data_IF_431428170513
#
_entry.id   IF_431428170513
#
_cell.length_a   1.000
_cell.length_b   1.000
_cell.length_c   1.000
_cell.angle_alpha   90.00
_cell.angle_beta   90.00
_cell.angle_gamma   90.00
#
_symmetry.space_group_name_H-M   'P 1'
#
loop_
_entity.id
_entity.type
_entity.pdbx_description
1 polymer ?
#
# COMPACT_ATOMS: atom_id res chain seq x y z
N UNK A 1 -51.15 -18.46 50.25
CA UNK A 1 -49.96 -18.87 50.25
C UNK A 1 -49.95 -19.23 48.47
N UNK A 2 -49.15 -18.04 47.92
CA UNK A 2 -47.83 -18.42 47.44
C UNK A 2 -47.03 -19.83 46.80
N UNK A 3 -46.40 -19.45 45.77
CA UNK A 3 -45.62 -20.23 45.14
C UNK A 3 -46.50 -20.36 43.82
N UNK A 4 -45.38 -19.70 42.67
CA UNK A 4 -44.01 -19.46 42.52
C UNK A 4 -43.84 -20.66 41.05
N UNK A 5 -43.86 -19.99 39.94
CA UNK A 5 -43.13 -20.81 38.55
C UNK A 5 -42.99 -19.51 37.85
N UNK A 6 -41.78 -19.18 37.98
CA UNK A 6 -41.08 -18.49 36.71
C UNK A 6 -40.62 -19.04 35.60
N UNK A 7 -41.58 -18.59 34.42
CA UNK A 7 -41.27 -18.72 33.12
C UNK A 7 -39.41 -18.50 32.90
N UNK A 8 -38.86 -19.70 32.71
CA UNK A 8 -37.37 -19.39 32.16
C UNK A 8 -37.69 -19.34 30.80
N UNK A 9 -37.31 -18.17 30.14
CA UNK A 9 -36.63 -17.99 28.85
C UNK A 9 -35.54 -18.30 28.91
N UNK A 10 -34.93 -18.79 27.37
CA UNK A 10 -33.78 -19.42 27.01
C UNK A 10 -33.01 -17.99 26.58
N UNK A 11 -32.67 -17.49 27.24
CA UNK A 11 -31.91 -16.07 26.98
C UNK A 11 -29.88 -16.57 26.62
N UNK A 12 -29.31 -17.50 26.62
CA UNK A 12 -27.90 -17.71 26.65
C UNK A 12 -27.47 -18.01 25.01
N UNK A 13 -28.20 -17.82 23.95
CA UNK A 13 -27.79 -18.35 22.85
C UNK A 13 -27.59 -17.13 21.72
N UNK A 14 -27.91 -15.77 22.37
CA UNK A 14 -27.53 -14.63 21.86
C UNK A 14 -26.35 -13.81 22.21
N UNK A 15 -25.75 -14.44 22.79
CA UNK A 15 -24.52 -13.88 23.18
C UNK A 15 -23.36 -14.27 23.18
N UNK A 16 -23.58 -15.54 22.83
CA UNK A 16 -22.69 -16.60 22.43
C UNK A 16 -21.88 -15.91 20.53
N UNK A 17 -22.77 -15.48 20.17
CA UNK A 17 -21.97 -15.00 18.56
C UNK A 17 -21.35 -13.65 18.83
N UNK A 18 -21.68 -12.93 19.72
CA UNK A 18 -20.80 -11.54 20.15
C UNK A 18 -19.01 -11.83 20.41
N UNK A 19 -18.32 -13.06 19.95
CA UNK A 19 -17.34 -12.96 20.30
C UNK A 19 -16.87 -13.59 19.10
N UNK A 20 -16.86 -13.34 17.80
CA UNK A 20 -16.14 -13.23 16.46
C UNK A 20 -14.74 -13.36 17.18
N UNK A 21 -13.91 -13.68 17.81
CA UNK A 21 -12.98 -13.65 17.47
C UNK A 21 -12.33 -13.56 15.87
N UNK A 22 -11.67 -12.22 15.69
CA UNK A 22 -11.20 -12.09 14.71
C UNK A 22 -10.21 -13.10 14.39
N UNK A 23 -9.87 -13.43 13.03
CA UNK A 23 -9.01 -14.36 12.86
C UNK A 23 -7.68 -13.28 13.13
N UNK A 24 -6.60 -14.11 13.99
CA UNK A 24 -5.10 -13.59 14.05
C UNK A 24 -4.45 -13.35 12.95
N UNK A 25 -4.34 -11.62 13.08
CA UNK A 25 -3.56 -10.99 11.92
C UNK A 25 -2.31 -11.47 11.41
N UNK A 26 -2.41 -11.86 10.28
CA UNK A 26 -1.61 -12.41 9.42
C UNK A 26 0.02 -12.22 9.50
N UNK A 27 0.94 -12.93 9.69
CA UNK A 27 2.65 -12.66 9.57
C UNK A 27 2.78 -11.57 8.47
N UNK A 28 3.49 -9.88 9.01
CA UNK A 28 3.72 -9.13 7.88
C UNK A 28 5.18 -10.07 6.59
N UNK A 29 5.30 -9.33 5.39
CA UNK A 29 6.36 -9.85 4.45
C UNK A 29 7.83 -9.35 5.21
N UNK A 30 8.63 -9.91 5.19
CA UNK A 30 9.87 -9.65 6.11
C UNK A 30 10.86 -8.24 5.02
N UNK A 31 10.90 -7.81 5.55
CA UNK A 31 11.51 -6.12 4.55
C UNK A 31 13.05 -7.01 3.61
N UNK A 32 12.50 -7.50 2.59
CA UNK A 32 13.41 -8.14 1.44
C UNK A 32 15.01 -7.14 1.12
N UNK A 33 14.50 -5.69 0.88
CA UNK A 33 15.49 -4.81 0.32
C UNK A 33 16.61 -4.55 1.57
N UNK A 34 16.43 -3.50 2.58
CA UNK A 34 17.17 -2.97 3.53
C UNK A 34 17.38 -3.67 4.86
N UNK A 35 16.66 -4.86 5.06
CA UNK A 35 16.40 -5.07 6.24
C UNK A 35 15.81 -4.31 7.55
N UNK A 36 15.69 -3.26 7.31
CA UNK A 36 14.71 -1.83 7.66
C UNK A 36 12.88 -1.78 8.02
N UNK A 37 12.51 -2.29 9.35
CA UNK A 37 11.17 -1.78 9.62
C UNK A 37 10.21 -0.98 8.45
N UNK A 38 10.60 0.19 8.61
CA UNK A 38 10.37 1.27 7.73
C UNK A 38 11.43 1.92 6.64
N UNK A 39 10.90 1.74 5.38
CA UNK A 39 12.15 2.08 3.94
C UNK A 39 11.79 3.46 3.83
N UNK A 40 12.59 4.29 3.55
CA UNK A 40 12.40 5.58 2.32
C UNK A 40 13.16 5.61 1.57
N UNK A 41 12.38 5.62 0.41
CA UNK A 41 12.64 5.95 -0.96
C UNK A 41 12.27 7.46 -1.68
N UNK A 42 13.19 7.75 -2.39
CA UNK A 42 13.12 8.74 -3.36
C UNK A 42 13.43 8.41 -4.61
N UNK A 43 11.41 8.65 -5.45
CA UNK A 43 11.43 9.04 -6.67
C UNK A 43 10.88 9.75 -7.49
N UNK A 44 11.80 10.71 -7.75
CA UNK A 44 11.87 12.11 -7.95
C UNK A 44 13.21 12.66 -8.87
N UNK A 45 12.20 12.86 -10.17
CA UNK A 45 13.21 13.07 -11.45
C UNK A 45 14.04 14.61 -10.77
N UNK A 46 15.28 14.36 -10.18
CA UNK A 46 15.76 15.41 -9.33
C UNK A 46 16.92 15.28 -10.14
N UNK A 47 17.98 14.55 -11.28
CA UNK A 47 19.02 13.87 -11.37
C UNK A 47 19.48 15.72 -12.33
N UNK A 48 18.67 15.81 -12.89
CA UNK A 48 19.15 16.78 -13.96
C UNK A 48 19.45 18.50 -12.73
N UNK A 49 19.59 18.02 -11.84
CA UNK A 49 19.57 19.18 -10.65
C UNK A 49 21.21 20.17 -10.69
N UNK A 50 22.06 19.02 -10.77
CA UNK A 50 23.58 18.95 -10.51
C UNK A 50 24.05 19.35 -12.38
N UNK A 51 23.44 18.73 -13.23
CA UNK A 51 24.50 19.06 -14.75
C UNK A 51 23.59 20.35 -15.18
N UNK A 52 22.23 20.48 -14.76
CA UNK A 52 21.79 21.92 -15.67
C UNK A 52 21.96 23.29 -14.39
N UNK A 53 22.37 23.18 -13.40
CA UNK A 53 22.13 24.68 -12.21
C UNK A 53 23.03 24.19 -11.62
N UNK A 54 24.18 23.10 -11.04
CA UNK A 54 24.96 22.71 -10.68
C UNK A 54 24.71 22.72 -9.05
N UNK A 55 23.04 22.15 -8.31
CA UNK A 55 22.88 22.08 -7.76
C UNK A 55 22.71 20.55 -6.96
N UNK A 56 24.15 19.93 -6.36
CA UNK A 56 24.37 18.80 -6.21
C UNK A 56 23.11 18.11 -4.56
N UNK A 57 22.52 17.07 -5.05
CA UNK A 57 21.48 16.86 -3.71
C UNK A 57 21.93 15.44 -3.12
N UNK A 58 21.83 15.04 -1.77
CA UNK A 58 22.64 14.16 -1.27
C UNK A 58 21.44 13.02 -0.54
N UNK A 59 21.72 12.17 -1.13
CA UNK A 59 20.33 10.97 -1.07
C UNK A 59 20.91 10.36 0.26
N UNK A 60 21.64 10.25 0.68
CA UNK A 60 22.55 8.90 2.06
C UNK A 60 21.58 8.89 2.94
N UNK A 61 20.49 9.94 3.23
CA UNK A 61 19.50 9.41 4.33
C UNK A 61 17.96 8.86 3.77
N UNK A 62 17.70 8.23 2.46
CA UNK A 62 16.82 7.28 2.49
C UNK A 62 17.31 6.21 1.64
N UNK A 63 16.96 4.61 1.87
CA UNK A 63 16.99 3.83 1.74
C UNK A 63 17.57 3.09 0.28
N UNK A 64 16.41 3.58 -0.55
CA UNK A 64 16.03 3.68 -2.28
C UNK A 64 16.18 5.01 -2.72
N UNK A 65 17.53 5.05 -3.62
CA UNK A 65 17.15 6.22 -4.39
C UNK A 65 17.12 5.70 -5.84
N UNK A 66 16.07 6.11 -6.35
CA UNK A 66 15.51 6.27 -7.98
C UNK A 66 15.11 7.39 -8.83
N UNK A 67 15.25 7.22 -9.91
CA UNK A 67 14.60 8.42 -11.14
C UNK A 67 13.12 8.18 -11.69
N UNK A 68 12.13 8.80 -11.99
CA UNK A 68 11.25 7.84 -12.77
C UNK A 68 11.50 8.34 -14.27
N UNK A 69 12.47 8.72 -14.94
CA UNK A 69 12.91 9.15 -16.11
C UNK A 69 13.32 8.07 -16.57
N UNK A 70 12.60 8.12 -18.09
CA UNK A 70 13.12 6.72 -18.93
C UNK A 70 14.24 6.30 -18.96
N UNK A 71 15.04 6.85 -19.27
CA UNK A 71 16.56 6.58 -19.51
C UNK A 71 17.32 5.46 -17.97
N UNK A 72 16.74 5.64 -16.74
CA UNK A 72 17.05 5.32 -15.76
C UNK A 72 16.71 4.26 -15.44
N UNK A 73 17.82 3.08 -15.50
CA UNK A 73 17.25 1.40 -15.91
C UNK A 73 17.99 0.91 -14.63
N UNK A 74 17.52 -0.14 -14.54
CA UNK A 74 18.54 -0.94 -13.81
C UNK A 74 18.21 -0.53 -12.17
N UNK A 75 16.84 -0.27 -11.37
CA UNK A 75 17.15 0.68 -10.44
C UNK A 75 16.07 -0.55 -9.53
N UNK A 76 16.83 -0.06 -7.91
CA UNK A 76 16.02 -0.70 -6.97
C UNK A 76 14.50 -0.34 -7.19
N UNK A 77 14.12 0.52 -7.51
CA UNK A 77 12.35 0.81 -7.63
C UNK A 77 12.39 1.52 -8.92
N UNK A 78 11.74 0.65 -9.39
CA UNK A 78 10.67 0.97 -10.93
C UNK A 78 9.68 1.51 -11.10
N UNK A 79 9.40 2.49 -11.69
CA UNK A 79 8.15 2.65 -12.01
C UNK A 79 7.55 2.77 -13.47
N UNK A 80 6.55 2.22 -13.71
CA UNK A 80 6.33 1.86 -15.00
C UNK A 80 4.76 2.51 -15.38
N UNK A 81 5.21 3.55 -15.84
CA UNK A 81 4.26 4.43 -16.72
C UNK A 81 3.65 3.75 -18.34
N UNK A 82 1.86 4.23 -18.27
CA UNK A 82 1.73 3.77 -19.64
C UNK A 82 1.85 3.33 -20.64
N UNK A 83 3.12 3.60 -21.09
CA UNK A 83 3.73 3.48 -22.28
C UNK A 83 4.96 2.49 -22.42
N UNK A 84 4.93 2.29 -20.98
CA UNK A 84 6.32 1.38 -20.36
C UNK A 84 6.19 -0.20 -20.28
N UNK A 85 5.45 -0.68 -20.41
CA UNK A 85 4.95 -2.14 -19.87
C UNK A 85 3.82 -2.30 -20.63
N UNK A 86 3.92 -3.30 -21.86
CA UNK A 86 3.26 -3.93 -22.90
C UNK A 86 2.20 -3.09 -23.50
N UNK A 87 1.08 -3.34 -24.18
CA UNK A 87 0.35 -2.47 -24.79
C UNK A 87 -1.61 -1.78 -23.71
N UNK A 88 -0.86 -1.52 -23.00
CA UNK A 88 -2.14 -1.06 -22.21
C UNK A 88 -2.98 0.32 -22.95
N UNK A 89 -3.99 -0.59 -22.95
CA UNK A 89 -5.57 0.34 -23.58
C UNK A 89 -5.80 1.36 -23.10
N UNK A 90 -5.64 3.24 -23.60
CA UNK A 90 -5.95 4.14 -23.30
C UNK A 90 -6.59 5.19 -24.46
N UNK A 91 -7.22 6.02 -23.70
CA UNK A 91 -7.24 7.20 -24.87
C UNK A 91 -6.90 8.44 -24.42
N UNK A 92 -6.54 9.22 -25.48
CA UNK A 92 -5.77 10.22 -25.41
C UNK A 92 -6.06 11.80 -25.33
N UNK A 93 -5.69 12.61 -24.56
CA UNK A 93 -6.85 13.88 -24.47
C UNK A 93 -6.99 14.55 -25.56
N UNK A 94 -6.78 13.79 -26.84
CA UNK A 94 -7.78 14.27 -28.25
C UNK A 94 -8.48 13.43 -28.40
N UNK A 95 -8.85 12.44 -27.19
CA UNK A 95 -9.82 11.14 -27.61
C UNK A 95 -9.67 10.30 -28.42
N UNK A 96 -8.29 10.03 -28.86
CA UNK A 96 -7.69 8.85 -29.84
C UNK A 96 -7.72 7.45 -29.28
N UNK A 97 -8.23 6.34 -29.61
CA UNK A 97 -7.61 5.34 -29.15
C UNK A 97 -6.07 5.03 -29.26
N UNK A 98 -5.82 4.17 -28.44
CA UNK A 98 -4.18 3.58 -28.35
C UNK A 98 -4.44 2.22 -27.75
N UNK A 99 -4.10 1.26 -28.82
CA UNK A 99 -4.09 0.06 -28.31
C UNK A 99 -5.22 -0.71 -28.14
N UNK A 100 -6.32 -0.16 -29.38
CA UNK A 100 -7.92 -0.72 -29.18
C UNK A 100 -8.34 0.76 -28.24
N UNK A 101 -8.14 1.74 -26.99
CA UNK A 101 -8.88 2.06 -26.28
C UNK A 101 -9.13 2.13 -24.90
N UNK A 102 -10.10 0.49 -25.19
CA UNK A 102 -10.71 -0.27 -23.84
C UNK A 102 -10.23 -1.71 -23.94
N UNK A 103 -10.11 -2.19 -22.99
CA UNK A 103 -9.53 -3.24 -22.33
C UNK A 103 -10.28 -4.80 -23.29
N UNK A 104 -11.81 -4.40 -23.62
CA UNK A 104 -12.55 -5.79 -24.12
C UNK A 104 -11.93 -5.53 -25.59
N UNK A 105 -11.93 -4.56 -26.57
CA UNK A 105 -11.22 -4.24 -27.96
C UNK A 105 -9.90 -4.26 -28.03
N UNK A 106 -8.75 -4.71 -26.88
CA UNK A 106 -7.67 -5.28 -27.35
C UNK A 106 -6.99 -6.46 -27.20
N UNK A 107 -6.01 -6.45 -28.04
CA UNK A 107 -5.38 -7.65 -27.72
C UNK A 107 -4.47 -8.41 -26.23
N UNK A 108 -5.13 -9.08 -25.71
CA UNK A 108 -4.47 -9.19 -24.61
C UNK A 108 -2.78 -10.33 -24.80
N UNK A 109 -2.85 -10.81 -26.18
CA UNK A 109 -1.78 -11.55 -26.19
C UNK A 109 -1.01 -11.07 -26.88
N UNK A 110 -0.88 -9.64 -27.49
CA UNK A 110 0.20 -8.75 -28.10
C UNK A 110 0.48 -7.82 -26.90
N UNK A 111 -0.45 -7.61 -26.02
CA UNK A 111 -0.17 -6.89 -24.95
C UNK A 111 0.93 -7.50 -23.94
N UNK A 112 0.95 -8.49 -23.45
CA UNK A 112 1.35 -9.52 -23.01
C UNK A 112 2.92 -9.82 -23.75
N UNK A 113 3.11 -10.52 -25.22
CA UNK A 113 4.29 -10.26 -25.78
C UNK A 113 5.62 -9.31 -25.33
N UNK A 114 4.13 -8.04 -25.68
CA UNK A 114 5.14 -6.79 -25.38
C UNK A 114 6.23 -6.63 -23.95
N UNK A 115 5.35 -7.52 -22.73
CA UNK A 115 5.79 -7.26 -21.85
C UNK A 115 7.27 -7.23 -21.31
N UNK A 116 8.16 -8.60 -22.07
CA UNK A 116 9.30 -8.85 -21.91
C UNK A 116 10.19 -7.61 -22.20
N UNK A 117 9.73 -7.14 -22.97
CA UNK A 117 10.38 -6.12 -23.91
C UNK A 117 10.96 -4.74 -22.44
N UNK A 118 9.84 -4.24 -22.11
CA UNK A 118 9.60 -3.70 -21.03
C UNK A 118 10.14 -3.74 -19.66
N UNK A 119 10.35 -5.01 -19.54
CA UNK A 119 10.40 -5.48 -17.82
C UNK A 119 11.92 -5.97 -18.56
N UNK A 120 12.23 -6.70 -18.93
CA UNK A 120 13.92 -6.32 -19.87
C UNK A 120 14.97 -5.51 -19.50
N UNK A 121 14.22 -4.27 -20.35
CA UNK A 121 14.90 -2.65 -20.57
C UNK A 121 15.26 -1.93 -18.66
N UNK A 122 14.24 -2.27 -18.20
CA UNK A 122 13.94 -1.62 -16.78
C UNK A 122 14.66 -2.76 -15.49
N UNK A 123 14.45 -3.85 -15.53
CA UNK A 123 14.87 -4.74 -14.20
C UNK A 123 16.01 -5.75 -15.43
N UNK A 124 16.59 -5.62 -15.53
CA UNK A 124 17.60 -6.30 -15.98
C UNK A 124 18.22 -7.98 -15.53
N UNK A 125 18.63 -8.17 -14.02
CA UNK A 125 18.18 -9.40 -13.67
C UNK A 125 17.32 -9.50 -13.06
N UNK A 126 16.70 -11.15 -13.21
CA UNK A 126 15.76 -11.70 -12.40
C UNK A 126 15.80 -12.55 -11.43
N UNK A 127 17.05 -12.07 -10.69
CA UNK A 127 17.38 -12.27 -9.47
C UNK A 127 17.64 -10.52 -8.04
N UNK A 128 17.60 -10.01 -9.29
CA UNK A 128 17.06 -8.32 -8.44
C UNK A 128 15.80 -8.42 -7.38
N UNK A 129 16.16 -7.74 -6.68
CA UNK A 129 14.91 -7.97 -5.55
C UNK A 129 14.32 -5.72 -5.35
N UNK A 130 13.63 -5.76 -5.73
CA UNK A 130 13.20 -4.25 -6.22
C UNK A 130 11.56 -4.05 -5.70
N UNK A 131 11.14 -2.82 -5.87
CA UNK A 131 10.25 -2.18 -6.03
C UNK A 131 9.22 -1.93 -7.55
N UNK A 132 8.70 -2.75 -8.01
CA UNK A 132 7.99 -2.75 -9.26
C UNK A 132 6.31 -2.34 -9.13
N UNK A 133 6.31 -0.79 -9.64
CA UNK A 133 5.10 -0.33 -9.54
C UNK A 133 4.55 0.27 -10.66
N UNK A 134 3.41 -0.91 -11.00
CA UNK A 134 2.98 0.15 -12.59
C UNK A 134 2.00 0.93 -12.12
N UNK A 135 2.04 2.11 -13.06
CA UNK A 135 1.49 3.24 -13.03
C UNK A 135 0.69 3.32 -14.17
N UNK A 136 -0.97 2.58 -14.15
CA UNK A 136 -2.27 2.64 -15.17
C UNK A 136 -3.23 3.17 -14.60
N UNK A 137 -3.15 4.72 -15.00
CA UNK A 137 -3.83 5.88 -14.23
C UNK A 137 -5.26 5.73 -15.38
N UNK A 138 -5.42 5.33 -16.29
CA UNK A 138 -6.15 6.13 -17.54
C UNK A 138 -7.66 5.63 -17.26
N UNK A 139 -7.72 4.30 -16.59
CA UNK A 139 -9.43 3.79 -16.23
C UNK A 139 -9.06 3.05 -15.02
N UNK A 140 -9.82 2.64 -14.47
CA UNK A 140 -10.31 2.18 -13.37
C UNK A 140 -10.65 0.88 -13.51
N UNK A 141 -10.49 -0.26 -12.99
CA UNK A 141 -10.99 -1.71 -13.43
C UNK A 141 -12.88 -1.93 -12.83
N UNK A 142 -13.00 -1.17 -11.78
CA UNK A 142 -14.75 -1.23 -11.40
C UNK A 142 -15.18 0.36 -12.21
N UNK A 143 -16.42 -0.40 -13.17
CA UNK A 143 -16.86 0.87 -14.10
C UNK A 143 -17.46 2.13 -13.72
N UNK A 144 -17.66 1.88 -12.36
CA UNK A 144 -18.86 3.38 -11.63
C UNK A 144 -17.28 4.34 -11.21
N UNK A 145 -15.97 3.82 -11.51
CA UNK A 145 -14.81 4.71 -10.86
C UNK A 145 -14.61 5.43 -12.04
N UNK A 146 -15.02 5.11 -13.49
CA UNK A 146 -14.52 5.66 -14.39
C UNK A 146 -15.46 7.15 -14.63
N UNK A 147 -15.86 7.92 -13.65
CA UNK A 147 -16.21 9.25 -13.69
C UNK A 147 -15.83 10.18 -14.58
N UNK A 148 -16.22 11.43 -14.89
CA UNK A 148 -15.40 12.37 -15.81
C UNK A 148 -14.01 12.85 -15.15
N UNK A 149 -12.55 13.19 -15.36
CA UNK A 149 -12.43 12.95 -17.13
C UNK A 149 -12.51 11.83 -18.28
N UNK A 150 -13.10 10.67 -16.78
CA UNK A 150 -12.79 8.64 -17.55
C UNK A 150 -14.07 8.73 -18.33
N UNK A 151 -15.00 9.29 -18.18
CA UNK A 151 -16.28 8.83 -18.56
C UNK A 151 -16.47 8.38 -20.26
N UNK A 152 -15.29 8.62 -21.11
CA UNK A 152 -15.17 8.46 -22.13
C UNK A 152 -14.87 6.64 -22.32
N UNK A 153 -14.57 5.58 -21.38
CA UNK A 153 -14.31 4.73 -21.33
C UNK A 153 -15.38 3.98 -21.25
N UNK A 154 -16.49 4.74 -20.41
CA UNK A 154 -18.13 3.94 -20.64
C UNK A 154 -19.02 4.58 -21.46
N UNK A 155 -18.62 5.74 -22.07
CA UNK A 155 -19.08 5.77 -23.39
C UNK A 155 -18.71 5.05 -24.41
N UNK A 156 -17.69 4.27 -24.64
CA UNK A 156 -17.07 4.02 -25.72
C UNK A 156 -17.56 2.33 -25.94
N UNK A 157 -17.46 1.85 -24.56
CA UNK A 157 -18.15 0.56 -24.15
C UNK A 157 -19.53 0.25 -24.68
N UNK A 158 -20.29 1.27 -24.22
CA UNK A 158 -21.75 0.98 -25.12
C UNK A 158 -22.06 1.28 -26.23
N UNK A 159 -21.10 2.11 -27.25
CA UNK A 159 -20.92 1.80 -28.38
C UNK A 159 -20.74 0.66 -29.28
N UNK A 160 -19.51 0.23 -28.46
CA UNK A 160 -19.38 -0.81 -28.76
C UNK A 160 -20.60 -2.58 -28.57
N UNK A 161 -21.40 -2.37 -27.97
CA UNK A 161 -22.25 -3.53 -27.77
C UNK A 161 -23.28 -2.61 -28.87
N UNK A 162 -23.59 -1.60 -29.05
CA UNK A 162 -24.95 -1.28 -29.48
C UNK A 162 -24.60 -1.41 -31.34
N UNK A 163 -23.49 -0.57 -31.57
CA UNK A 163 -22.56 -1.15 -33.03
C UNK A 163 -22.61 -3.08 -33.19
N UNK A 164 -22.85 -4.07 -32.42
CA UNK A 164 -23.08 -5.12 -32.16
C UNK A 164 -24.16 -5.86 -32.19
N UNK A 165 -25.26 -4.95 -31.19
CA UNK A 165 -26.10 -5.29 -31.34
C UNK A 165 -27.73 -4.19 -31.32
N UNK A 166 -27.54 -3.73 -32.23
CA UNK A 166 -28.75 -2.47 -32.39
C UNK A 166 -29.65 -1.77 -31.89
N UNK A 167 -30.71 -3.48 -31.68
CA UNK A 167 -32.10 -3.71 -31.11
C UNK A 167 -32.13 -3.90 -30.14
N UNK A 168 -31.09 -4.04 -28.95
CA UNK A 168 -30.91 -4.03 -27.79
C UNK A 168 -31.80 -2.87 -26.77
N UNK A 169 -32.37 -2.92 -25.99
CA UNK A 169 -32.61 -1.62 -24.74
C UNK A 169 -31.14 -0.96 -24.32
N UNK A 170 -31.64 -0.38 -23.83
CA UNK A 170 -30.44 0.83 -23.18
C UNK A 170 -29.88 0.07 -22.08
N UNK A 171 -31.04 -0.33 -21.24
CA UNK A 171 -30.69 -1.45 -19.94
C UNK A 171 -29.15 -2.13 -20.08
N UNK A 172 -30.04 -3.13 -21.29
CA UNK A 172 -29.13 -4.60 -21.43
C UNK A 172 -27.67 -3.73 -22.38
N UNK A 173 -27.40 -2.75 -23.37
CA UNK A 173 -26.42 -2.37 -23.57
C UNK A 173 -25.33 -1.65 -22.52
N UNK A 174 -26.43 -1.24 -21.27
CA UNK A 174 -25.14 -1.24 -20.26
C UNK A 174 -24.67 -2.01 -19.39
N UNK A 175 -25.75 -2.88 -18.98
CA UNK A 175 -25.76 -3.76 -18.07
C UNK A 175 -24.69 -5.29 -19.02
N UNK A 176 -24.04 -5.09 -20.26
CA UNK A 176 -23.49 -5.79 -21.21
C UNK A 176 -21.74 -5.12 -20.86
N UNK A 177 -22.08 -3.10 -21.34
CA UNK A 177 -20.66 -3.29 -21.61
C UNK A 177 -20.08 -2.98 -20.04
N UNK A 178 -20.71 -2.61 -19.05
CA UNK A 178 -20.29 -2.80 -17.93
C UNK A 178 -19.67 -4.33 -18.01
N UNK A 179 -20.27 -5.45 -18.09
CA UNK A 179 -19.93 -7.21 -17.88
C UNK A 179 -18.62 -7.01 -19.09
N UNK A 180 -18.32 -6.74 -20.38
CA UNK A 180 -17.37 -6.74 -21.07
C UNK A 180 -16.06 -6.21 -20.40
N UNK A 181 -16.43 -4.65 -19.91
CA UNK A 181 -15.62 -3.56 -19.21
C UNK A 181 -14.04 -4.42 -18.04
N UNK A 182 -15.27 -4.72 -17.17
CA UNK A 182 -14.90 -5.22 -16.03
C UNK A 182 -13.95 -6.75 -16.10
N UNK A 183 -14.87 -7.11 -16.94
CA UNK A 183 -14.43 -8.81 -17.17
C UNK A 183 -12.56 -8.38 -17.79
N UNK A 184 -12.78 -7.96 -19.21
CA UNK A 184 -11.62 -7.23 -19.62
C UNK A 184 -10.25 -6.82 -18.73
N UNK A 185 -10.77 -5.44 -18.10
CA UNK A 185 -10.21 -4.83 -17.38
C UNK A 185 -9.13 -5.87 -16.34
N UNK A 186 -10.14 -6.56 -15.67
CA UNK A 186 -9.44 -7.61 -14.86
C UNK A 186 -8.79 -8.43 -15.51
N UNK A 187 -9.01 -9.41 -16.41
CA UNK A 187 -7.86 -10.20 -17.39
C UNK A 187 -6.23 -9.54 -17.32
N UNK A 188 -6.74 -8.20 -18.31
CA UNK A 188 -5.67 -7.08 -18.31
C UNK A 188 -4.87 -7.10 -17.03
N UNK A 189 -5.09 -6.15 -15.96
CA UNK A 189 -4.59 -6.60 -14.84
C UNK A 189 -3.82 -7.60 -14.24
N UNK A 190 -4.97 -8.37 -13.95
CA UNK A 190 -4.27 -9.90 -13.89
C UNK A 190 -3.42 -10.66 -14.35
N UNK A 191 -3.12 -10.66 -15.77
CA UNK A 191 -2.12 -11.58 -16.82
C UNK A 191 -1.03 -10.67 -16.47
N UNK A 192 -0.99 -9.49 -16.84
CA UNK A 192 -0.37 -8.39 -16.33
C UNK A 192 1.04 -8.77 -15.42
N UNK A 193 0.15 -8.59 -14.47
CA UNK A 193 0.68 -9.06 -12.94
C UNK A 193 1.59 -10.18 -12.94
N UNK A 194 1.03 -11.51 -13.45
CA UNK A 194 1.44 -12.73 -13.49
C UNK A 194 2.42 -13.18 -14.52
N UNK A 195 2.62 -12.54 -15.36
CA UNK A 195 3.63 -12.51 -16.36
C UNK A 195 4.92 -11.96 -15.54
N UNK A 196 4.35 -10.77 -15.12
CA UNK A 196 5.60 -9.77 -14.35
C UNK A 196 6.04 -10.48 -13.62
N UNK A 197 5.26 -11.23 -12.25
CA UNK A 197 5.89 -12.03 -11.56
C UNK A 197 6.97 -13.22 -12.14
N UNK A 198 6.50 -13.54 -13.20
CA UNK A 198 7.00 -14.55 -13.46
C UNK A 198 8.64 -14.77 -14.18
N UNK A 199 8.43 -13.24 -14.98
CA UNK A 199 10.25 -12.97 -15.59
C UNK A 199 10.43 -12.30 -14.42
N UNK A 200 10.21 -11.91 -13.28
CA UNK A 200 10.90 -10.82 -12.05
C UNK A 200 10.24 -11.54 -10.64
N UNK A 201 10.49 -12.38 -10.32
CA UNK A 201 9.89 -12.95 -9.17
C UNK A 201 10.21 -12.38 -7.72
N UNK A 202 11.69 -11.61 -7.77
CA UNK A 202 12.17 -11.32 -6.66
C UNK A 202 11.47 -9.84 -6.35
N UNK A 203 10.61 -8.74 -7.34
CA UNK A 203 10.34 -7.62 -7.75
C UNK A 203 9.26 -7.68 -6.55
N UNK A 204 8.96 -6.59 -6.30
CA UNK A 204 7.53 -6.44 -5.33
C UNK A 204 6.83 -6.03 -6.30
N UNK A 205 5.88 -6.50 -7.15
CA UNK A 205 5.00 -5.60 -8.25
C UNK A 205 3.53 -5.53 -7.47
N UNK A 206 3.21 -4.34 -7.73
CA UNK A 206 1.68 -3.56 -7.57
C UNK A 206 1.51 -2.48 -8.58
N UNK A 207 0.43 -2.12 -8.02
CA UNK A 207 -0.27 -0.80 -8.99
C UNK A 207 -0.24 0.10 -8.13
N UNK A 208 0.04 1.22 -8.77
CA UNK A 208 0.03 2.47 -8.16
C UNK A 208 -1.46 2.95 -7.78
N UNK A 209 -1.42 3.89 -6.87
CA UNK A 209 -2.83 4.34 -6.18
C UNK A 209 -3.75 3.41 -5.54
N UNK A 210 -3.30 1.81 -5.82
CA UNK A 210 -4.10 0.98 -5.09
C UNK A 210 -4.18 0.67 -3.94
N UNK A 211 -4.95 0.34 -2.78
CA UNK A 211 -6.29 0.79 -2.93
C UNK A 211 -6.51 2.05 -2.61
N UNK A 212 -7.68 2.92 -3.29
CA UNK A 212 -8.21 4.00 -3.00
C UNK A 212 -8.87 4.43 -2.42
N UNK A 213 -9.41 5.18 -1.28
CA UNK A 213 -10.18 5.43 0.19
C UNK A 213 -11.32 6.25 -0.69
N UNK A 214 -10.96 6.99 -2.11
CA UNK A 214 -11.56 8.24 -2.15
C UNK A 214 -12.47 9.10 -1.30
N UNK A 215 -11.79 9.41 -0.11
CA UNK A 215 -12.27 10.15 0.99
C UNK A 215 -11.65 11.70 0.81
N UNK A 216 -12.17 12.25 -0.48
CA UNK A 216 -12.04 13.85 -0.85
C UNK A 216 -12.72 14.65 -0.32
N UNK A 217 -14.16 14.62 0.29
CA UNK A 217 -14.90 15.47 0.83
C UNK A 217 -14.68 16.46 1.65
N UNK A 218 -13.18 16.69 1.90
CA UNK A 218 -12.52 17.56 3.07
C UNK A 218 -12.94 18.81 2.81
N UNK A 219 -12.71 18.89 1.08
CA UNK A 219 -13.31 20.18 0.93
C UNK A 219 -14.59 20.49 1.19
N UNK A 220 -15.42 20.26 0.48
CA UNK A 220 -16.80 20.20 0.89
C UNK A 220 -17.53 20.06 2.76
N UNK A 221 -16.71 19.64 3.48
CA UNK A 221 -17.37 19.04 4.60
C UNK A 221 -16.03 19.54 5.81
N UNK A 222 -15.05 20.49 5.79
CA UNK A 222 -13.92 20.98 7.12
C UNK A 222 -13.97 20.18 7.76
N UNK A 223 -15.57 20.91 8.68
CA UNK A 223 -15.24 21.17 10.14
C UNK A 223 -15.56 19.55 10.89
N UNK A 224 -17.10 18.70 9.79
CA UNK A 224 -17.37 17.22 10.08
C UNK A 224 -16.48 16.07 9.57
N UNK A 225 -15.22 16.30 8.71
CA UNK A 225 -14.56 15.59 7.99
C UNK A 225 -13.97 14.59 8.63
N UNK A 226 -14.06 13.23 8.74
CA UNK A 226 -13.52 12.14 9.44
C UNK A 226 -12.27 11.31 9.24
N UNK A 227 -12.33 11.95 7.65
CA UNK A 227 -10.94 11.18 6.98
C UNK A 227 -11.40 9.57 6.37
N UNK A 228 -12.62 9.06 7.18
CA UNK A 228 -12.97 7.72 6.54
C UNK A 228 -13.39 7.40 5.31
N UNK A 229 -12.60 6.05 4.66
CA UNK A 229 -13.48 5.57 3.21
C UNK A 229 -14.51 5.71 3.14
N UNK A 230 -15.76 6.14 2.37
CA UNK A 230 -16.77 5.52 2.17
C UNK A 230 -16.87 4.25 1.90
N UNK A 231 -18.20 3.67 3.38
CA UNK A 231 -18.14 2.30 3.31
C UNK A 231 -18.66 1.32 1.69
N UNK A 232 -19.24 2.18 0.65
CA UNK A 232 -19.62 1.63 -1.04
C UNK A 232 -18.03 1.62 -1.59
N UNK A 233 -16.95 2.94 -0.79
CA UNK A 233 -15.44 2.31 -1.56
C UNK A 233 -14.65 1.01 -0.72
N UNK A 234 -15.01 1.07 0.28
CA UNK A 234 -14.28 -0.45 1.00
C UNK A 234 -15.06 -1.47 0.02
N UNK A 235 -15.98 -1.72 0.25
CA UNK A 235 -17.08 -2.96 -0.58
C UNK A 235 -16.45 -2.75 -1.91
N UNK A 236 -16.48 -1.66 -2.74
CA UNK A 236 -15.66 -1.38 -4.09
C UNK A 236 -14.22 -2.06 -3.82
N UNK A 237 -13.42 -2.05 -3.14
CA UNK A 237 -12.35 -2.38 -3.05
C UNK A 237 -12.08 -3.95 -2.65
N UNK A 238 -13.15 -4.94 -1.79
CA UNK A 238 -13.31 -5.64 -1.37
C UNK A 238 -13.36 -6.99 -2.71
N UNK A 239 -13.75 -6.22 -3.56
CA UNK A 239 -14.51 -6.35 -5.04
C UNK A 239 -13.28 -6.81 -5.88
N UNK A 240 -12.48 -6.26 -5.69
CA UNK A 240 -10.70 -6.44 -6.61
C UNK A 240 -10.01 -7.05 -5.36
N UNK A 241 -10.57 -8.67 -4.82
CA UNK A 241 -10.20 -9.39 -4.29
C UNK A 241 -9.24 -9.62 -5.15
N UNK A 242 -9.54 -10.37 -6.78
CA UNK A 242 -8.49 -10.89 -7.50
C UNK A 242 -7.43 -10.31 -7.92
N UNK A 243 -7.10 -8.42 -7.43
CA UNK A 243 -6.02 -7.83 -7.62
C UNK A 243 -4.89 -8.17 -6.70
N UNK A 244 -5.73 -8.14 -5.29
CA UNK A 244 -5.09 -8.42 -4.31
C UNK A 244 -4.04 -9.45 -4.34
N UNK A 245 -4.89 -10.42 -4.38
CA UNK A 245 -4.54 -12.19 -4.76
C UNK A 245 -2.89 -11.93 -5.48
N UNK A 246 -3.32 -11.41 -6.22
CA UNK A 246 -2.10 -10.89 -7.71
C UNK A 246 -0.79 -10.09 -7.50
N UNK A 247 -1.16 -9.49 -6.77
CA UNK A 247 -0.04 -8.27 -6.42
C UNK A 247 0.83 -8.62 -5.36
N UNK A 248 2.23 -8.36 -4.99
CA UNK A 248 3.22 -8.61 -4.34
C UNK A 248 3.58 -7.69 -3.33
N UNK A 249 2.85 -6.51 -3.04
CA UNK A 249 2.64 -5.24 -2.59
C UNK A 249 1.70 -3.94 -3.01
N UNK A 250 1.28 -3.15 -1.91
CA UNK A 250 0.40 -2.46 -2.27
C UNK A 250 0.88 -0.66 -2.27
N UNK A 251 0.25 -0.38 -3.36
CA UNK A 251 0.97 1.56 -3.44
C UNK A 251 -0.11 2.03 -3.58
N UNK A 252 -0.68 2.77 -1.72
CA UNK A 252 -1.73 3.81 -1.73
C UNK A 252 -0.97 5.10 -2.37
N UNK A 253 -1.74 6.21 -2.90
CA UNK A 253 -1.42 7.29 -2.89
C UNK A 253 -1.77 8.07 -1.49
N UNK A 254 -1.15 9.32 -0.88
CA UNK A 254 -1.24 10.16 0.19
C UNK A 254 -1.21 11.29 -0.32
N UNK A 255 -1.11 11.61 -1.36
CA UNK A 255 -0.54 13.36 -1.62
C UNK A 255 -1.68 13.92 -0.77
N UNK A 256 -0.79 15.45 -0.86
CA UNK A 256 -1.73 15.98 0.22
C UNK A 256 -2.19 17.33 -0.70
N UNK A 257 -3.37 17.82 -0.90
CA UNK A 257 -4.21 19.14 -0.90
C UNK A 257 -3.58 20.52 -0.19
N UNK A 258 -2.88 21.52 -1.00
CA UNK A 258 -2.80 22.18 -0.33
C UNK A 258 -4.22 23.15 0.74
N UNK A 259 -5.69 22.41 0.78
CA UNK A 259 -6.44 22.90 1.76
C UNK A 259 -6.58 21.81 2.56
N UNK A 260 -5.61 20.86 2.71
CA UNK A 260 -5.28 20.48 3.99
C UNK A 260 -3.90 20.62 4.64
N UNK A 261 -3.70 21.38 3.68
CA UNK A 261 -1.82 21.82 4.78
C UNK A 261 -1.81 22.19 6.08
N UNK A 262 -1.15 21.57 6.86
CA UNK A 262 -0.93 22.07 8.38
C UNK A 262 -2.64 22.16 9.22
N UNK A 263 -3.29 21.71 8.73
CA UNK A 263 -4.96 20.73 9.39
C UNK A 263 -4.37 19.69 10.07
N UNK A 264 -5.66 19.29 11.18
CA UNK A 264 -5.77 18.26 11.84
C UNK A 264 -6.45 17.11 10.72
N UNK A 265 -6.84 17.56 9.59
CA UNK A 265 -7.26 16.96 8.31
C UNK A 265 -6.49 15.93 7.52
N UNK A 266 -5.36 16.52 7.47
CA UNK A 266 -4.33 15.78 6.60
C UNK A 266 -4.53 14.95 7.43
N UNK A 267 -3.98 14.41 8.90
CA UNK A 267 -3.92 13.78 9.29
C UNK A 267 -4.94 12.09 9.20
N UNK A 268 -6.27 12.81 9.39
CA UNK A 268 -7.43 12.15 9.20
C UNK A 268 -7.55 11.53 7.54
N UNK A 269 -7.18 12.39 6.77
CA UNK A 269 -6.84 12.10 5.33
C UNK A 269 -6.24 10.57 5.03
N UNK A 270 -5.11 10.84 5.28
CA UNK A 270 -3.52 10.13 5.37
C UNK A 270 -4.30 8.68 5.84
N UNK A 271 -3.98 8.93 7.66
CA UNK A 271 -4.82 7.98 8.17
C UNK A 271 -5.57 6.66 7.74
N UNK A 272 -6.60 7.13 7.14
CA UNK A 272 -7.79 6.44 6.38
C UNK A 272 -7.19 5.27 5.20
N UNK A 273 -6.64 6.14 4.46
CA UNK A 273 -5.83 5.74 3.39
C UNK A 273 -5.08 4.54 3.65
N UNK A 274 -3.79 4.96 4.65
CA UNK A 274 -3.25 3.87 4.79
C UNK A 274 -3.83 2.43 5.88
N UNK A 275 -4.48 3.26 6.43
CA UNK A 275 -5.44 1.80 7.39
C UNK A 275 -6.24 1.23 6.24
N UNK A 276 -7.14 1.55 4.85
CA UNK A 276 -7.43 0.83 4.24
C UNK A 276 -6.47 -0.27 3.07
N UNK A 277 -5.38 0.34 2.96
CA UNK A 277 -4.71 -0.24 2.62
C UNK A 277 -3.56 -1.54 3.52
N UNK A 278 -3.57 -1.36 4.68
CA UNK A 278 -3.63 -2.30 5.74
C UNK A 278 -4.56 -3.44 5.73
N UNK A 279 -6.19 -2.80 5.88
CA UNK A 279 -7.05 -3.22 5.46
C UNK A 279 -7.17 -4.64 4.71
N UNK A 280 -6.61 -4.44 3.69
CA UNK A 280 -6.21 -4.56 2.46
C UNK A 280 -5.39 -5.72 2.29
N UNK A 281 -4.40 -5.61 3.20
CA UNK A 281 -3.11 -6.20 2.80
C UNK A 281 -2.86 -7.69 3.91
N UNK A 282 -3.98 -7.54 4.53
CA UNK A 282 -4.33 -8.94 5.63
C UNK A 282 -5.36 -10.10 4.92
N UNK A 283 -5.81 -9.71 4.02
CA UNK A 283 -6.91 -10.47 3.41
C UNK A 283 -6.68 -11.54 2.32
N UNK A 284 -6.04 -11.11 1.36
CA UNK A 284 -6.48 -11.60 0.10
C UNK A 284 -4.59 -12.42 0.22
N UNK A 285 -3.77 -12.25 0.75
CA UNK A 285 -2.87 -13.29 0.31
C UNK A 285 -2.65 -14.57 1.48
N UNK A 286 -2.11 -15.63 1.11
CA UNK A 286 -1.88 -17.01 1.94
C UNK A 286 -0.35 -16.78 2.42
N UNK A 287 -0.81 -16.79 3.83
CA UNK A 287 0.42 -17.00 4.55
C UNK A 287 1.39 -15.84 5.24
N UNK A 288 0.83 -14.39 4.45
CA UNK A 288 1.29 -13.05 4.84
C UNK A 288 0.46 -12.14 4.68
N UNK A 289 0.67 -11.08 5.23
CA UNK A 289 -0.08 -9.90 4.78
C UNK A 289 1.24 -8.82 3.92
N UNK A 290 0.55 -8.64 2.50
CA UNK A 290 1.20 -7.76 1.44
C UNK A 290 1.89 -6.64 2.40
N UNK A 291 3.26 -5.88 1.98
CA UNK A 291 3.81 -5.05 2.41
C UNK A 291 3.36 -3.67 1.72
N UNK A 292 2.89 -2.94 2.62
CA UNK A 292 2.41 -1.34 2.29
C UNK A 292 3.43 -0.68 1.72
N UNK A 293 4.06 0.14 0.68
CA UNK A 293 4.30 1.06 0.86
C UNK A 293 3.79 2.40 -0.08
N UNK A 294 3.79 3.37 0.79
CA UNK A 294 2.89 4.16 0.76
C UNK A 294 3.18 5.88 -0.22
N UNK A 295 2.81 5.98 -1.34
CA UNK A 295 3.37 7.06 -2.16
C UNK A 295 3.10 8.50 -1.45
N UNK A 296 4.06 9.22 -1.30
CA UNK A 296 3.88 10.96 -0.55
C UNK A 296 4.65 11.81 -1.80
N UNK A 297 4.61 13.22 -1.47
CA UNK A 297 5.37 13.91 -2.16
C UNK A 297 6.30 14.92 -0.97
N UNK A 298 7.50 15.48 -1.65
CA UNK A 298 8.45 16.36 -0.89
C UNK A 298 7.39 18.04 -0.76
N UNK A 299 6.35 18.17 -1.69
CA UNK A 299 5.36 19.28 -1.79
C UNK A 299 4.14 18.72 -1.57
N UNK A 300 3.28 19.82 -1.30
CA UNK A 300 1.39 19.96 -1.80
C UNK A 300 1.58 19.56 -2.91
N UNK A 301 0.32 18.68 -3.77
CA UNK A 301 -0.38 18.79 -4.91
C UNK A 301 -0.18 19.90 -5.70
N UNK A 302 0.02 19.83 -6.82
CA UNK A 302 -0.06 21.06 -7.86
C UNK A 302 0.78 22.22 -7.48
N UNK A 303 1.68 22.21 -6.23
CA UNK A 303 2.66 23.55 -6.08
C UNK A 303 3.62 22.90 -5.39
N UNK A 304 4.74 23.53 -5.86
CA UNK A 304 6.14 23.78 -5.18
C UNK A 304 6.73 24.14 -3.79
N UNK A 305 5.36 24.22 -2.52
CA UNK A 305 5.17 24.72 -1.37
C UNK A 305 5.89 22.72 -0.41
N UNK A 306 6.89 22.97 0.20
CA UNK A 306 7.51 21.69 0.68
C UNK A 306 6.46 21.55 1.66
N UNK A 307 6.42 20.15 2.20
CA UNK A 307 5.43 19.86 3.36
C UNK A 307 5.91 20.26 4.76
N UNK A 308 5.07 21.03 5.41
CA UNK A 308 5.62 21.41 6.52
C UNK A 308 5.84 20.50 7.76
N UNK A 309 6.51 20.53 8.79
CA UNK A 309 6.74 19.37 9.96
C UNK A 309 5.49 18.69 10.29
N UNK A 310 4.19 19.73 10.89
CA UNK A 310 2.92 19.07 10.89
C UNK A 310 2.75 17.96 10.03
N UNK A 311 2.40 18.45 8.72
CA UNK A 311 2.81 17.47 7.56
C UNK A 311 3.28 16.30 7.36
N UNK A 312 4.73 16.30 7.38
CA UNK A 312 5.47 14.98 7.58
C UNK A 312 5.40 14.62 8.84
N UNK A 313 4.73 14.89 9.86
CA UNK A 313 4.01 13.96 11.00
C UNK A 313 2.88 13.37 10.46
N UNK A 314 1.51 14.15 9.85
CA UNK A 314 0.29 13.71 9.29
C UNK A 314 0.97 12.51 8.27
N UNK A 315 2.11 12.49 7.84
CA UNK A 315 2.28 11.46 6.23
C UNK A 315 3.07 10.33 6.21
N UNK A 316 4.55 10.72 6.81
CA UNK A 316 5.23 9.70 6.48
C UNK A 316 5.48 8.93 8.18
N UNK A 317 5.34 10.44 9.70
CA UNK A 317 5.02 9.63 10.80
C UNK A 317 3.72 8.56 10.82
N UNK A 318 2.65 9.16 10.56
CA UNK A 318 1.24 8.25 10.57
C UNK A 318 1.73 7.31 9.42
N UNK A 319 1.95 6.70 8.45
CA UNK A 319 2.41 6.00 7.75
C UNK A 319 3.31 4.81 8.93
N UNK A 320 4.31 5.38 9.01
CA UNK A 320 5.52 4.31 9.56
C UNK A 320 4.50 3.63 11.11
N UNK A 321 3.68 4.67 12.01
CA UNK A 321 3.14 4.40 13.12
C UNK A 321 2.24 2.99 12.87
N UNK A 322 1.18 3.13 11.90
CA UNK A 322 0.46 2.35 11.39
C UNK A 322 1.10 1.29 10.60
N UNK A 323 2.10 0.97 10.50
CA UNK A 323 2.51 -0.31 10.58
C UNK A 323 3.14 -0.46 8.73
N UNK A 324 2.91 0.31 8.04
CA UNK A 324 3.46 0.29 6.82
C UNK A 324 4.80 -0.46 6.74
N UNK A 325 5.15 -0.54 5.59
CA UNK A 325 6.40 -1.23 5.25
C UNK A 325 7.57 0.41 4.38
N UNK A 326 6.90 1.25 4.12
CA UNK A 326 7.51 2.37 4.11
C UNK A 326 7.10 3.06 2.78
N UNK A 327 7.39 4.39 2.59
CA UNK A 327 7.30 5.32 1.77
C UNK A 327 7.71 5.80 0.95
N UNK A 328 7.06 6.18 -0.51
CA UNK A 328 7.86 6.71 -1.52
C UNK A 328 7.63 8.12 -1.83
N UNK A 329 8.94 9.03 -1.98
CA UNK A 329 8.75 10.19 -2.20
C UNK A 329 8.66 9.98 -3.85
N UNK A 330 7.29 10.78 -4.10
CA UNK A 330 7.32 10.34 -6.16
C UNK A 330 7.18 12.25 -6.36
N UNK A 331 7.73 12.71 -7.63
CA UNK A 331 7.32 13.86 -8.36
C UNK A 331 7.48 13.73 -9.35
N UNK A 332 6.77 15.33 -10.26
CA UNK A 332 6.99 15.82 -11.48
C UNK A 332 8.04 16.23 -11.76
N UNK A 333 8.26 16.56 -12.83
CA UNK A 333 9.25 17.71 -13.91
C UNK A 333 9.42 18.93 -13.28
N UNK A 334 8.80 19.96 -12.33
CA UNK A 334 8.61 20.55 -11.81
C UNK A 334 9.68 21.32 -10.62
N UNK A 335 10.36 19.52 -10.16
CA UNK A 335 10.85 19.84 -9.16
C UNK A 335 12.43 20.27 -9.75
N UNK A 336 12.92 19.75 -11.09
CA UNK A 336 13.95 20.22 -11.46
C UNK A 336 13.69 21.26 -12.74
N UNK A 337 13.03 22.67 -12.93
CA UNK A 337 12.62 23.30 -13.97
C UNK A 337 13.25 24.25 -13.95
N UNK A 338 13.80 24.71 -12.98
CA UNK A 338 14.85 25.68 -12.56
C UNK A 338 15.98 25.84 -11.81
N UNK A 339 16.89 26.97 -11.21
CA UNK A 339 17.77 26.68 -10.18
C UNK A 339 17.18 26.59 -8.81
N UNK A 340 16.48 27.34 -9.03
CA UNK A 340 15.20 27.81 -7.68
C UNK A 340 15.08 26.49 -6.89
N UNK A 341 14.15 26.20 -7.77
CA UNK A 341 13.07 24.68 -7.50
C UNK A 341 14.22 23.59 -6.68
N UNK A 342 15.48 23.58 -7.46
CA UNK A 342 16.71 22.09 -7.19
C UNK A 342 17.15 22.62 -5.88
N UNK A 343 17.23 23.90 -6.16
CA UNK A 343 17.68 24.73 -4.61
C UNK A 343 16.69 24.22 -3.15
N UNK A 344 15.26 24.54 -3.75
CA UNK A 344 14.51 24.37 -2.65
C UNK A 344 14.67 22.93 -2.09
N UNK A 345 14.23 22.05 -3.27
CA UNK A 345 14.66 20.52 -2.58
C UNK A 345 16.17 20.18 -2.00
N UNK A 346 16.93 21.08 -2.91
CA UNK A 346 18.29 20.83 -1.31
C UNK A 346 18.18 21.22 -0.17
N UNK A 347 17.44 22.39 0.04
CA UNK A 347 17.43 22.94 1.45
C UNK A 347 16.47 21.93 2.28
N UNK A 348 15.37 21.63 1.49
CA UNK A 348 14.41 21.08 1.97
C UNK A 348 15.08 19.33 2.76
N UNK A 349 15.64 18.78 1.32
CA UNK A 349 16.35 17.44 2.18
C UNK A 349 17.30 18.03 3.30
N UNK A 350 18.80 18.95 2.80
CA UNK A 350 19.17 18.71 4.16
C UNK A 350 18.83 19.80 5.63
N UNK A 351 17.56 20.06 5.36
CA UNK A 351 16.84 20.66 6.34
C UNK A 351 15.89 19.73 7.57
N UNK A 352 14.09 20.15 7.19
CA UNK A 352 13.18 19.53 7.59
C UNK A 352 12.95 18.51 7.36
N UNK A 353 12.89 18.03 6.39
CA UNK A 353 13.16 16.74 5.05
C UNK A 353 13.93 15.50 6.37
N UNK A 354 15.06 15.75 6.03
CA UNK A 354 16.40 15.23 5.81
C UNK A 354 16.01 14.40 7.90
N UNK A 355 15.70 15.95 8.37
CA UNK A 355 15.74 15.54 10.16
C UNK A 355 14.44 14.47 9.99
N UNK A 356 13.61 14.60 9.74
CA UNK A 356 12.37 13.96 10.43
C UNK A 356 12.56 11.98 9.59
N UNK A 357 12.97 12.42 8.21
CA UNK A 357 13.50 11.04 7.84
C UNK A 357 14.54 10.19 8.72
N UNK A 358 15.55 10.99 9.49
CA UNK A 358 16.59 10.47 10.13
C UNK A 358 15.81 9.70 11.83
N UNK A 359 15.15 10.94 11.75
CA UNK A 359 14.10 10.33 13.46
C UNK A 359 13.21 9.31 13.14
N UNK A 360 12.04 9.28 12.22
CA UNK A 360 11.17 8.43 12.06
C UNK A 360 11.74 7.03 11.70
N UNK A 361 12.65 6.79 11.18
CA UNK A 361 13.01 5.33 10.56
C UNK A 361 14.33 4.78 11.69
N UNK A 362 14.92 5.72 12.58
CA UNK A 362 15.66 5.48 13.44
C UNK A 362 15.17 5.21 14.61
N UNK A 363 13.42 5.63 14.89
CA UNK A 363 12.61 5.30 16.12
C UNK A 363 12.21 3.57 15.58
N UNK A 364 11.97 3.86 14.44
CA UNK A 364 11.30 2.46 13.79
C UNK A 364 11.78 1.48 13.95
N UNK A 365 13.57 1.07 13.65
CA UNK A 365 14.68 0.20 13.81
C UNK A 365 14.94 -0.24 15.31
N UNK A 366 15.04 1.01 15.93
CA UNK A 366 15.08 0.74 17.47
C UNK A 366 14.02 0.03 18.32
N UNK A 367 12.32 0.91 17.64
CA UNK A 367 11.38 -0.20 18.17
C UNK A 367 11.43 -1.96 17.66
N UNK A 368 11.47 -1.24 16.25
CA UNK A 368 11.81 -2.87 15.97
C UNK A 368 12.41 -3.78 16.96
N UNK A 369 13.43 -3.58 17.14
CA UNK A 369 14.71 -4.24 17.99
C UNK A 369 14.37 -4.52 19.67
N UNK A 370 13.77 -3.22 20.48
CA UNK A 370 13.76 -3.47 21.52
C UNK A 370 12.27 -4.22 21.63
N UNK A 371 11.03 -4.12 20.95
CA UNK A 371 9.96 -4.58 21.08
C UNK A 371 10.13 -5.98 20.49
N UNK A 372 10.42 -6.35 19.54
CA UNK A 372 10.19 -7.52 18.39
C UNK A 372 11.51 -8.00 18.16
N UNK A 373 12.36 -7.96 18.78
CA UNK A 373 13.45 -8.59 18.70
C UNK A 373 14.13 -8.07 17.08
N UNK A 374 13.84 -7.33 16.35
CA UNK A 374 14.41 -6.99 14.98
C UNK A 374 13.69 -8.46 14.30
N UNK A 375 12.78 -9.02 14.63
CA UNK A 375 11.96 -10.18 13.83
C UNK A 375 10.39 -9.49 13.74
N UNK A 376 10.17 -8.10 13.67
CA UNK A 376 8.58 -7.91 13.61
C UNK A 376 9.05 -6.22 13.28
N UNK A 377 7.68 -5.27 13.14
CA UNK A 377 7.52 -4.12 13.08
C UNK A 377 6.93 -3.72 14.03
N UNK A 378 6.79 -2.45 14.62
CA UNK A 378 6.40 -1.53 15.15
C UNK A 378 5.27 -1.22 14.35
N UNK A 379 3.56 -1.54 15.62
CA UNK A 379 2.30 -1.07 14.84
C UNK A 379 1.62 -0.09 16.14
N UNK A 380 0.79 1.17 15.98
CA UNK A 380 0.19 1.88 17.04
C UNK A 380 -0.81 1.10 17.53
N UNK A 381 -0.67 1.09 19.00
CA UNK A 381 -1.35 -0.07 19.18
C UNK A 381 -3.22 0.26 19.49
N UNK A 382 -3.58 1.49 19.57
CA UNK A 382 -4.79 2.53 18.82
C UNK A 382 -4.30 3.04 17.72
N UNK A 383 -5.05 2.37 16.87
CA UNK A 383 -4.15 3.54 15.17
C UNK A 383 -5.38 4.96 15.37
N UNK A 384 -6.52 4.98 16.04
CA UNK A 384 -6.35 6.23 16.41
C UNK A 384 -5.71 7.39 17.08
N UNK A 385 -5.22 6.93 18.51
CA UNK A 385 -3.96 8.03 18.54
C UNK A 385 -3.19 8.55 18.07
N UNK A 386 -2.85 9.83 18.53
CA UNK A 386 -1.81 10.67 18.01
C UNK A 386 -0.49 10.52 18.25
N UNK A 387 0.10 9.04 18.54
CA UNK A 387 1.66 8.85 19.28
C UNK A 387 2.01 8.25 17.80
N UNK A 388 3.58 8.89 17.52
CA UNK A 388 3.87 8.58 16.78
C UNK A 388 5.85 7.66 17.25
N UNK A 389 6.60 6.88 15.94
CA UNK A 389 7.60 6.40 16.53
C UNK A 389 9.16 7.79 15.47
N UNK A 390 8.92 8.32 16.95
CA UNK A 390 9.96 9.66 16.71
C UNK A 390 10.93 9.45 17.96
N UNK A 391 11.90 9.56 17.89
CA UNK A 391 13.08 9.60 18.83
C UNK A 391 13.47 11.21 20.54
N UNK A 392 13.42 10.55 20.74
CA UNK A 392 13.39 11.49 22.16
C UNK A 392 14.79 12.31 22.48
N UNK A 393 14.13 13.79 22.01
CA UNK A 393 15.71 14.73 21.88
C UNK A 393 15.94 15.05 23.23
N UNK A 394 15.95 14.72 24.37
CA UNK A 394 16.64 13.94 25.34
C UNK A 394 17.44 12.91 25.68
N UNK A 395 17.00 11.68 24.59
CA UNK A 395 17.92 10.81 24.65
C UNK A 395 18.73 10.46 23.34
N UNK A 396 18.45 11.77 22.32
CA UNK A 396 19.24 11.95 20.93
C UNK A 396 19.26 12.47 20.53
N UNK A 397 20.22 13.31 19.70
CA UNK A 397 21.12 14.23 19.12
C UNK A 397 21.05 13.38 17.81
N UNK A 398 20.47 14.65 16.80
CA UNK A 398 20.54 14.89 15.51
C UNK A 398 21.73 15.28 15.16
N UNK A 399 22.97 14.96 14.48
CA UNK A 399 24.03 15.25 13.75
C UNK A 399 24.00 15.52 12.36
N UNK A 400 25.03 16.13 11.95
CA UNK A 400 24.93 16.72 10.34
C UNK A 400 26.11 16.24 9.74
N UNK A 401 26.47 16.03 9.08
CA UNK A 401 28.12 15.65 8.18
C UNK A 401 28.68 16.62 8.01
N UNK A 402 29.43 17.31 8.37
CA UNK A 402 30.95 18.12 8.70
C UNK A 402 32.11 17.40 7.62
N UNK A 403 32.82 18.87 7.44
CA UNK A 403 33.99 18.37 6.23
C UNK A 403 35.13 17.12 6.83
N UNK A 404 35.48 16.93 8.26
CA UNK A 404 35.75 16.19 8.79
C UNK A 404 35.53 14.88 9.26
N UNK A 405 33.93 14.16 8.50
CA UNK A 405 33.56 13.26 8.41
C UNK A 405 32.78 12.61 6.59
N UNK A 406 33.66 12.72 5.83
CA UNK A 406 32.65 12.73 4.35
C UNK A 406 32.17 11.74 4.04
N UNK A 407 32.54 10.17 5.24
CA UNK A 407 31.91 8.94 4.73
C UNK A 407 30.72 8.79 5.54
N UNK A 408 30.53 9.94 6.49
CA UNK A 408 29.26 9.70 7.07
C UNK A 408 27.73 10.04 5.90
N UNK A 409 26.58 9.40 6.44
CA UNK A 409 25.72 9.83 5.56
C UNK A 409 24.78 11.76 6.34
N UNK A 410 24.29 12.42 5.27
CA UNK A 410 23.93 13.54 5.54
C UNK A 410 23.10 14.06 6.63
N UNK A 411 22.91 13.20 7.42
CA UNK A 411 22.29 13.10 8.60
C UNK A 411 21.96 12.25 9.48
N UNK A 412 22.34 11.57 10.90
CA UNK A 412 22.41 10.45 11.58
C UNK A 412 21.90 10.88 13.00
N UNK A 413 21.45 10.18 13.65
CA UNK A 413 20.79 10.19 15.08
C UNK A 413 22.11 9.33 15.89
N UNK A 414 22.46 10.21 17.02
CA UNK A 414 23.27 9.38 17.95
C UNK A 414 22.64 9.44 19.65
N UNK A 415 22.81 8.56 20.15
CA UNK A 415 21.63 8.33 21.65
C UNK A 415 21.81 6.59 21.72
N UNK A 416 20.61 6.48 23.19
CA UNK A 416 20.13 5.62 23.19
C UNK A 416 18.76 5.52 24.29
N UNK A 417 18.01 4.59 23.86
CA UNK A 417 16.80 4.45 24.12
C UNK A 417 17.18 4.36 25.61
N UNK A 418 16.26 5.25 26.83
CA UNK A 418 15.75 5.24 28.27
C UNK A 418 15.17 4.77 28.70
N UNK A 419 15.30 4.08 29.34
CA UNK A 419 13.63 3.42 30.24
C UNK A 419 12.53 4.08 29.91
N UNK A 420 12.54 5.72 30.23
CA UNK A 420 11.58 6.33 29.92
C UNK A 420 11.20 6.08 28.26
N UNK A 421 11.58 6.25 27.73
CA UNK A 421 11.65 5.95 26.41
C UNK A 421 11.06 4.21 25.43
N UNK A 422 11.70 3.81 26.35
CA UNK A 422 11.33 2.02 25.96
C UNK A 422 9.69 1.71 27.09
N UNK A 423 10.01 2.36 27.71
CA UNK A 423 8.19 2.26 28.29
C UNK A 423 7.22 2.83 27.77
N UNK A 424 7.37 4.23 26.93
CA UNK A 424 6.43 4.84 25.92
C UNK A 424 6.14 3.86 24.74
N UNK A 425 7.19 3.06 24.44
CA UNK A 425 7.12 2.32 23.22
C UNK A 425 6.36 1.00 23.85
N UNK A 426 6.98 0.52 24.97
CA UNK A 426 5.33 -0.85 25.41
C UNK A 426 4.07 -0.23 25.79
N UNK A 427 4.14 0.93 25.64
CA UNK A 427 2.34 1.39 26.26
C UNK A 427 1.91 2.08 25.02
N UNK A 428 2.21 2.49 23.80
CA UNK A 428 1.65 2.96 22.58
C UNK A 428 2.00 1.81 21.56
N UNK A 429 2.69 0.84 21.40
CA UNK A 429 2.92 0.18 20.47
C UNK A 429 3.21 -1.12 20.81
N UNK A 430 2.55 -1.86 19.34
CA UNK A 430 2.87 -3.90 19.52
C UNK A 430 3.29 -4.11 18.20
N UNK A 431 3.72 -5.15 18.31
CA UNK A 431 4.89 -5.91 17.47
C UNK A 431 3.61 -6.92 16.22
N UNK A 432 3.86 -6.37 14.82
CA UNK A 432 3.97 -6.73 13.96
C UNK A 432 5.41 -8.08 13.24
N UNK A 433 4.90 -9.47 13.45
CA UNK A 433 5.63 -10.19 13.19
C UNK A 433 6.08 -10.34 11.77
N UNK A 434 7.12 -10.74 11.15
CA UNK A 434 7.37 -10.61 10.10
C UNK A 434 7.35 -12.57 9.76
N UNK A 435 7.34 -12.51 8.87
CA UNK A 435 6.59 -14.13 8.56
C UNK A 435 8.11 -15.09 9.08
N UNK A 436 7.88 -16.29 9.64
CA UNK A 436 8.67 -16.95 10.24
C UNK A 436 8.49 -16.91 12.01
N UNK A 437 7.90 -15.58 12.37
CA UNK A 437 8.27 -15.16 13.69
C UNK A 437 6.39 -15.20 14.08
N UNK A 438 6.57 -15.31 15.79
CA UNK A 438 5.03 -15.64 16.29
C UNK A 438 5.89 -14.80 17.80
N UNK A 439 4.37 -14.62 18.66
CA UNK A 439 4.51 -14.46 20.32
C UNK A 439 4.18 -12.85 19.62
N UNK A 440 3.99 -12.01 21.09
CA UNK A 440 3.83 -10.61 21.72
C UNK A 440 5.08 -9.78 21.10
N UNK A 441 6.61 -10.26 21.30
CA UNK A 441 7.77 -9.86 20.98
C UNK A 441 8.41 -10.31 19.59
N UNK A 442 7.81 -11.11 19.05
CA UNK A 442 8.12 -11.97 17.68
C UNK A 442 9.66 -12.61 17.84
N UNK A 443 9.45 -13.53 19.16
CA UNK A 443 10.91 -13.92 20.19
C UNK A 443 10.65 -15.32 19.69
N UNK A 444 9.84 -16.24 19.28
CA UNK A 444 9.51 -17.76 19.05
C UNK A 444 9.54 -17.70 17.45
N UNK A 445 10.25 -18.72 16.68
CA UNK A 445 9.95 -18.85 15.48
C UNK A 445 8.77 -19.88 15.25
N UNK A 446 8.25 -19.65 14.41
CA UNK A 446 7.56 -20.46 13.73
C UNK A 446 7.67 -21.75 13.29
N UNK A 447 7.48 -22.86 13.98
CA UNK A 447 8.33 -24.17 13.66
C UNK A 447 7.97 -24.79 12.13
N UNK A 448 8.61 -25.77 11.06
CA UNK A 448 8.39 -25.86 9.77
C UNK A 448 6.87 -26.82 9.95
N UNK A 449 5.91 -25.85 9.62
CA UNK A 449 4.55 -26.28 9.10
C UNK A 449 4.71 -27.96 8.79
N UNK A 450 4.12 -28.61 9.92
CA UNK A 450 3.74 -29.99 9.03
C UNK A 450 2.95 -30.44 7.87
N UNK A 451 3.49 -31.56 7.31
CA UNK A 451 3.05 -31.64 5.92
C UNK A 451 1.48 -31.34 5.56
N UNK A 452 1.59 -31.85 4.32
CA UNK A 452 0.00 -32.05 3.61
C UNK A 452 -0.48 -32.74 4.39
N UNK A 453 -2.00 -32.70 4.80
CA UNK A 453 -3.00 -33.18 5.23
C UNK A 453 -3.12 -34.64 4.59
N UNK A 454 -2.46 -35.52 5.31
CA UNK A 454 -2.26 -37.18 5.66
C UNK A 454 -3.66 -37.55 5.14
N UNK A 455 -4.03 -38.67 4.40
CA UNK A 455 -5.28 -39.21 3.80
C UNK A 455 -5.80 -39.67 5.26
N UNK A 456 -7.30 -39.00 5.20
CA UNK A 456 -8.03 -39.29 6.08
C UNK A 456 -7.92 -40.76 6.47
N UNK A 457 -7.70 -41.18 8.24
CA UNK A 457 -7.60 -42.47 8.22
C UNK A 457 -9.19 -42.63 8.12
N UNK A 458 -9.50 -44.33 8.19
CA UNK A 458 -10.58 -44.78 7.49
C UNK A 458 -11.19 -44.47 9.11
N UNK A 459 -12.01 -43.86 9.46
CA UNK A 459 -13.37 -43.82 10.41
C UNK A 459 -14.00 -45.38 10.10
N UNK A 460 -12.98 -45.99 11.54
CA UNK A 460 -13.73 -47.59 11.78
C UNK A 460 -15.39 -47.59 11.54
N UNK A 461 -16.39 -48.73 11.16
CA UNK A 461 -17.42 -48.35 10.99
C UNK A 461 -18.14 -48.98 12.09
N UNK A 462 -17.38 -48.76 13.13
CA UNK A 462 -17.98 -48.90 14.62
C UNK A 462 -18.91 -47.12 15.32
N UNK A 463 -18.63 -46.20 14.46
CA UNK A 463 -18.61 -44.63 15.26
C UNK A 463 -20.11 -44.55 14.39
N UNK A 464 -20.31 -44.87 13.15
CA UNK A 464 -22.10 -44.51 12.70
C UNK A 464 -23.19 -45.17 13.59
N UNK A 465 -22.92 -46.42 13.78
CA UNK A 465 -23.81 -47.16 14.08
C UNK A 465 -24.46 -46.72 15.97
N UNK A 466 -23.67 -45.79 16.59
CA UNK A 466 -23.85 -45.39 17.58
C UNK A 466 -24.50 -44.29 17.82
N UNK A 467 -24.85 -43.75 16.53
CA UNK A 467 -25.45 -42.21 16.47
C UNK A 467 -26.74 -42.78 15.79
N UNK A 468 -27.37 -43.77 15.10
CA UNK A 468 -28.36 -44.31 14.55
C UNK A 468 -29.32 -44.81 15.65
N UNK A 469 -28.52 -45.21 16.51
CA UNK A 469 -29.16 -46.11 17.63
C UNK A 469 -29.99 -45.10 18.97
N UNK A 470 -28.85 -43.40 19.21
CA UNK A 470 -29.93 -42.49 19.62
C UNK A 470 -30.63 -41.99 19.26
N UNK A 471 -31.18 -41.94 18.03
CA UNK A 471 -32.20 -41.20 17.19
C UNK A 471 -33.98 -41.93 16.95
N UNK A 472 -33.24 -43.31 17.35
CA UNK A 472 -34.71 -44.18 17.16
C UNK A 472 -35.48 -44.26 18.96
N UNK A 473 -34.62 -43.55 19.86
CA UNK A 473 -35.47 -43.84 21.29
C UNK A 473 -36.16 -42.34 21.47
N UNK A 474 -36.23 -41.56 20.70
CA UNK A 474 -37.26 -40.41 20.50
C UNK A 474 -38.14 -40.38 19.72
N UNK A 475 -39.02 -41.20 19.55
CA UNK A 475 -40.52 -41.54 19.08
C UNK A 475 -41.40 -41.95 20.00
#
# INVERSE_FOLDING_TARGET
MRGGCAAALPLPWLALLALARQPPEKPSAAPLLTRRPFLVAWNVPTQDCKPRFQVALDFSIFDLQASPNEGFVDQNLTIFYKERLGLYPYYTSQRVAVNGGVPQRSSLAEHLARLQEGIGKYIRSPAKEGLAVIDWEEWRPIWVRNWKPKDVYQEVSRQLVVQRQPHRSLEEVNKQAVFEFESAARQFMVSTLRSAKSFRPKQLWGFYLFPDCYNHDYSKNKESYTGQCPDVEKTRNDQLAWLWKESMALYPSIYLDPLLASTPNSRKFVRARVMEAMRISQQHHDGYSLPVFVYTRPTYIRKMDVLSQPDLISTIGESAALGAAGVIFWGDADYTKNRESCQTIKNYLEGDLGRYIVNVTTAAQLCSTVLCQGQGRCLRQDSAADVFLHLNPTSFQLRRRDAEQPQRPLLWAEGRLSPADTRFLRTNFRCHCYQGWQGSGCQQPVGPRGGAPGPPTPVGLGGVLLLLLLLLGCL
#
